data_IF_233205556393
#
_entry.id   IF_233205556393
#
_cell.length_a   1.000
_cell.length_b   1.000
_cell.length_c   1.000
_cell.angle_alpha   90.00
_cell.angle_beta   90.00
_cell.angle_gamma   90.00
#
_symmetry.space_group_name_H-M   'P 1'
#
loop_
_entity.id
_entity.type
_entity.pdbx_description
1 polymer ?
#
# COMPACT_ATOMS: atom_id res chain seq x y z
N UNK A 1 -9.20 38.79 6.33
CA UNK A 1 -8.05 38.40 5.66
C UNK A 1 -7.72 37.35 5.75
N UNK A 2 -7.81 36.52 6.56
CA UNK A 2 -7.51 34.94 6.40
C UNK A 2 -8.43 34.28 5.24
N UNK A 3 -9.18 34.76 5.04
CA UNK A 3 -10.40 33.73 4.64
C UNK A 3 -9.73 34.10 2.56
N UNK A 4 -9.30 35.16 2.34
CA UNK A 4 -9.03 35.56 1.00
C UNK A 4 -7.86 34.66 0.64
N UNK A 5 -7.35 34.67 1.48
CA UNK A 5 -5.45 34.23 1.44
C UNK A 5 -5.69 33.01 1.18
N UNK A 6 -6.99 32.12 2.01
CA UNK A 6 -7.16 30.60 2.17
C UNK A 6 -7.76 30.18 0.89
N UNK A 7 -8.49 30.58 0.39
CA UNK A 7 -9.03 30.81 -1.35
C UNK A 7 -8.02 31.12 -2.36
N UNK A 8 -7.35 31.88 -2.46
CA UNK A 8 -6.38 32.36 -3.03
C UNK A 8 -5.22 30.90 -3.26
N UNK A 9 -4.79 29.91 -1.82
CA UNK A 9 -4.06 29.04 -2.49
C UNK A 9 -4.72 27.87 -2.59
N UNK A 10 -6.23 28.15 -2.22
CA UNK A 10 -6.95 26.47 -3.16
C UNK A 10 -7.30 26.83 -4.63
N UNK A 11 -7.07 27.91 -5.23
CA UNK A 11 -6.88 28.28 -6.32
C UNK A 11 -5.92 27.57 -7.18
N UNK A 12 -4.56 28.33 -6.98
CA UNK A 12 -3.58 27.88 -6.94
C UNK A 12 -3.41 26.26 -6.86
N UNK A 13 -3.65 25.72 -6.01
CA UNK A 13 -3.81 24.21 -5.74
C UNK A 13 -4.81 23.40 -6.85
N UNK A 14 -5.65 23.88 -7.01
CA UNK A 14 -7.05 23.56 -8.08
C UNK A 14 -6.01 23.69 -9.54
N UNK A 15 -5.39 24.27 -9.85
CA UNK A 15 -5.26 25.23 -11.23
C UNK A 15 -4.13 24.42 -11.35
N UNK A 16 -3.01 25.16 -11.14
CA UNK A 16 -1.38 24.55 -11.09
C UNK A 16 -1.03 23.22 -10.46
N UNK A 17 -1.30 23.29 -9.32
CA UNK A 17 -0.97 21.78 -9.12
C UNK A 17 -1.54 20.45 -9.13
N UNK A 18 -2.89 20.56 -9.31
CA UNK A 18 -3.28 19.96 -10.09
C UNK A 18 -3.38 19.83 -11.39
N UNK A 19 -2.75 20.34 -12.07
CA UNK A 19 -2.30 19.71 -13.62
C UNK A 19 -1.19 19.29 -13.51
N UNK A 20 0.13 19.69 -12.75
CA UNK A 20 0.81 19.11 -12.35
C UNK A 20 0.92 17.48 -12.08
N UNK A 21 0.39 17.82 -11.10
CA UNK A 21 -0.49 16.25 -10.27
C UNK A 21 -0.47 15.24 -11.22
N UNK A 22 -1.58 16.07 -12.43
CA UNK A 22 -2.57 15.10 -13.41
C UNK A 22 -1.11 14.31 -14.66
N UNK A 23 -0.15 15.15 -15.10
CA UNK A 23 1.06 15.28 -15.91
C UNK A 23 2.04 14.17 -15.41
N UNK A 24 2.09 14.39 -14.13
CA UNK A 24 3.39 13.36 -13.44
C UNK A 24 2.71 11.84 -12.96
N UNK A 25 1.49 12.24 -12.72
CA UNK A 25 0.51 11.09 -11.87
C UNK A 25 -0.12 10.88 -12.89
N UNK A 26 -0.64 10.36 -14.42
CA UNK A 26 -1.80 10.63 -14.90
C UNK A 26 -2.73 9.25 -14.82
N UNK A 27 -2.60 8.51 -14.06
CA UNK A 27 -3.01 7.19 -12.95
C UNK A 27 -3.67 7.22 -11.83
N UNK A 28 -3.01 8.63 -11.13
CA UNK A 28 -3.37 8.98 -9.50
C UNK A 28 -5.31 9.60 -9.98
N UNK A 29 -6.35 9.25 -9.28
CA UNK A 29 -7.20 9.17 -9.36
C UNK A 29 -8.07 9.51 -8.01
N UNK A 30 -7.47 10.64 -7.43
CA UNK A 30 -8.18 10.57 -6.05
C UNK A 30 -8.77 12.05 -5.89
N UNK A 31 -9.51 12.55 -5.19
CA UNK A 31 -10.84 13.20 -4.99
C UNK A 31 -9.98 13.85 -3.90
N UNK A 32 -9.59 15.31 -3.48
CA UNK A 32 -9.20 15.95 -2.28
C UNK A 32 -10.49 15.51 -1.02
N UNK A 33 -9.62 14.72 -0.12
CA UNK A 33 -10.25 14.49 1.43
C UNK A 33 -9.36 15.18 2.11
N UNK A 34 -9.91 15.38 3.26
CA UNK A 34 -9.48 16.33 4.43
C UNK A 34 -8.55 17.14 3.63
N UNK A 35 -7.29 17.45 4.18
CA UNK A 35 -6.16 18.68 4.05
C UNK A 35 -5.00 18.21 2.88
N UNK A 36 -5.30 17.17 2.19
CA UNK A 36 -4.30 16.98 1.47
C UNK A 36 -4.42 17.60 -0.06
N UNK A 37 -3.65 18.18 0.28
CA UNK A 37 -3.57 19.16 -1.01
C UNK A 37 -2.45 19.06 -2.12
N UNK A 38 -2.89 19.15 -3.60
CA UNK A 38 -1.94 18.96 -4.44
C UNK A 38 -0.42 18.86 -4.45
N UNK A 39 0.18 20.13 -4.34
CA UNK A 39 1.00 20.47 -3.81
C UNK A 39 1.73 19.69 -2.92
N UNK A 40 1.03 18.87 -1.53
CA UNK A 40 1.36 18.26 -0.69
C UNK A 40 1.37 16.50 -1.46
N UNK A 41 0.94 16.47 -2.75
CA UNK A 41 1.46 15.42 -3.02
C UNK A 41 2.55 15.46 -3.90
N UNK A 42 2.71 16.80 -4.73
CA UNK A 42 4.12 16.58 -5.23
C UNK A 42 5.16 16.59 -4.02
N UNK A 43 5.16 17.14 -3.48
CA UNK A 43 6.19 17.87 -2.01
C UNK A 43 6.71 16.08 -1.25
N UNK A 44 5.54 15.29 -1.52
CA UNK A 44 5.95 14.16 -0.69
C UNK A 44 6.29 12.87 -1.16
N UNK A 45 6.14 12.86 -2.53
CA UNK A 45 6.32 11.90 -3.67
C UNK A 45 7.22 12.36 -4.40
N UNK A 46 7.31 13.45 -5.01
CA UNK A 46 8.40 13.93 -6.56
C UNK A 46 9.68 13.72 -6.18
N UNK A 47 10.08 14.18 -5.35
CA UNK A 47 11.50 14.46 -5.58
C UNK A 47 11.99 12.53 -5.35
N UNK A 48 11.64 11.89 -4.31
CA UNK A 48 12.20 10.60 -4.06
C UNK A 48 11.46 9.71 -5.38
N UNK A 49 10.52 9.58 -6.16
CA UNK A 49 10.00 9.15 -7.30
C UNK A 49 10.46 9.02 -8.00
N UNK A 50 10.46 10.90 -8.74
CA UNK A 50 10.91 11.40 -9.82
C UNK A 50 12.22 11.47 -10.50
N UNK A 51 12.72 12.19 -9.52
CA UNK A 51 14.29 12.68 -9.89
C UNK A 51 14.84 11.41 -9.17
N UNK A 52 15.55 10.81 -7.97
CA UNK A 52 16.17 9.82 -7.17
C UNK A 52 15.74 8.70 -8.04
N UNK A 53 14.65 8.30 -8.63
CA UNK A 53 14.16 7.26 -9.40
C UNK A 53 13.32 5.96 -8.68
N UNK A 54 13.34 5.88 -7.28
CA UNK A 54 12.79 5.43 -6.83
C UNK A 54 10.82 5.18 -6.62
N UNK A 55 10.55 3.65 -8.03
CA UNK A 55 9.28 3.68 -8.04
C UNK A 55 9.22 4.74 -9.72
N UNK A 56 10.25 4.81 -10.01
CA UNK A 56 9.99 5.84 -10.77
C UNK A 56 9.09 5.75 -12.35
N UNK A 57 8.51 4.91 -12.61
CA UNK A 57 8.02 4.22 -14.16
C UNK A 57 6.42 3.93 -13.50
N UNK A 58 6.37 4.03 -11.89
CA UNK A 58 5.26 3.99 -11.70
C UNK A 58 4.05 5.17 -11.90
N UNK A 59 3.01 4.98 -12.38
CA UNK A 59 2.00 6.38 -12.86
C UNK A 59 1.14 7.09 -11.70
N UNK A 60 1.35 6.49 -10.45
CA UNK A 60 1.02 6.89 -9.29
C UNK A 60 1.84 7.60 -8.18
N UNK A 61 1.27 8.33 -7.32
CA UNK A 61 2.58 8.38 -6.23
C UNK A 61 2.37 6.98 -5.45
N UNK A 62 3.50 6.71 -4.83
CA UNK A 62 4.37 5.72 -4.16
C UNK A 62 5.48 6.19 -3.33
N UNK A 63 5.67 5.52 -2.07
CA UNK A 63 6.22 6.22 -0.73
C UNK A 63 7.62 5.73 -1.70
N UNK A 64 8.79 6.05 -1.25
CA UNK A 64 9.81 5.87 -1.43
C UNK A 64 10.57 4.15 -0.84
N UNK A 65 10.16 4.07 0.46
CA UNK A 65 10.32 2.97 1.04
C UNK A 65 9.07 1.82 0.97
N UNK A 66 8.47 2.14 -0.21
CA UNK A 66 7.96 0.73 -1.17
C UNK A 66 8.38 0.79 -2.09
N UNK A 67 7.91 -0.83 -2.44
CA UNK A 67 8.27 -1.59 -3.61
C UNK A 67 7.16 -1.98 -4.96
N UNK A 68 7.40 -1.45 -5.87
CA UNK A 68 6.31 -2.54 -7.23
C UNK A 68 6.84 -2.52 -7.96
N UNK A 69 6.56 -3.93 -8.23
CA UNK A 69 7.45 -4.68 -9.38
C UNK A 69 5.98 -4.62 -10.13
N UNK A 70 6.27 -4.70 -11.72
CA UNK A 70 5.05 -4.61 -12.49
C UNK A 70 4.36 -4.30 -12.37
N UNK A 71 4.03 -2.78 -12.06
CA UNK A 71 3.24 -1.61 -12.09
C UNK A 71 1.86 -1.97 -13.48
N UNK A 72 2.86 -2.21 -14.80
CA UNK A 72 1.90 -2.65 -15.74
C UNK A 72 1.38 -3.22 -16.05
N UNK A 73 1.12 -4.53 -14.62
CA UNK A 73 0.57 -5.46 -14.45
C UNK A 73 -1.22 -4.94 -13.37
N UNK A 74 -0.96 -3.90 -13.11
CA UNK A 74 -1.77 -3.56 -12.21
C UNK A 74 -2.79 -2.71 -13.05
N UNK A 75 -3.97 -3.14 -12.80
CA UNK A 75 -5.30 -2.93 -12.85
C UNK A 75 -5.87 -1.73 -11.52
N UNK A 76 -5.84 -0.56 -11.36
CA UNK A 76 -6.53 -0.08 -10.21
C UNK A 76 -7.88 0.83 -10.57
N UNK A 77 -8.84 0.91 -9.69
CA UNK A 77 -9.96 1.99 -9.83
C UNK A 77 -9.41 3.55 -9.14
N UNK A 78 -10.35 4.30 -8.52
CA UNK A 78 -10.03 5.68 -8.56
C UNK A 78 -10.29 5.11 -6.57
N UNK A 79 -9.24 6.02 -6.17
CA UNK A 79 -9.11 6.66 -4.82
C UNK A 79 -8.43 4.99 -4.01
N UNK A 80 -7.58 4.60 -5.55
CA UNK A 80 -6.61 3.23 -4.85
C UNK A 80 -5.47 3.55 -5.55
N UNK A 81 -4.60 3.98 -4.58
CA UNK A 81 -2.57 3.91 -4.84
C UNK A 81 -2.07 3.49 -4.11
N UNK A 82 -1.87 1.64 -4.80
CA UNK A 82 -1.42 1.02 -4.41
C UNK A 82 0.67 1.49 -4.03
N UNK A 83 0.98 1.19 -2.99
CA UNK A 83 1.94 1.66 -2.57
C UNK A 83 2.62 3.13 -2.04
N UNK A 84 1.87 3.97 -1.95
CA UNK A 84 1.08 5.25 -1.27
C UNK A 84 1.51 5.22 0.10
N UNK A 85 1.22 4.51 0.91
CA UNK A 85 1.72 4.13 2.37
C UNK A 85 3.34 3.55 2.68
N UNK A 86 3.73 3.67 3.70
CA UNK A 86 4.96 3.07 4.02
C UNK A 86 5.51 1.58 3.88
N UNK A 87 6.49 1.17 3.40
CA UNK A 87 7.07 -0.65 3.23
C UNK A 87 5.85 -1.52 2.64
N UNK A 88 5.12 -1.03 1.71
CA UNK A 88 4.13 -2.09 1.19
C UNK A 88 5.53 -2.60 -0.08
N UNK A 89 5.14 -3.74 -0.51
CA UNK A 89 5.54 -4.46 -1.59
C UNK A 89 4.64 -5.16 -2.14
N UNK A 90 4.69 -5.17 -3.16
CA UNK A 90 3.75 -5.42 -4.38
C UNK A 90 4.51 -6.00 -5.29
N UNK A 91 4.02 -7.54 -5.88
CA UNK A 91 5.05 -8.41 -6.85
C UNK A 91 3.47 -8.57 -7.67
N UNK A 92 3.25 -7.46 -8.97
CA UNK A 92 2.35 -7.59 -9.48
C UNK A 92 2.09 -8.28 -11.07
N UNK A 93 3.63 -9.46 -11.00
CA UNK A 93 4.13 -10.32 -12.48
C UNK A 93 2.81 -10.51 -12.95
N UNK A 94 1.94 -11.41 -11.76
CA UNK A 94 0.47 -12.21 -12.00
C UNK A 94 -0.03 -11.33 -12.74
N UNK A 95 -0.40 -10.23 -12.12
CA UNK A 95 -1.52 -9.42 -12.31
C UNK A 95 -2.03 -9.38 -11.19
N UNK A 96 -2.66 -7.77 -11.17
CA UNK A 96 -3.24 -7.61 -10.04
C UNK A 96 -4.44 -6.55 -10.06
N UNK A 97 -5.44 -6.68 -9.78
CA UNK A 97 -6.86 -5.93 -10.27
C UNK A 97 -7.25 -5.63 -8.61
N UNK A 98 -6.99 -3.90 -8.91
CA UNK A 98 -7.82 -3.14 -7.67
C UNK A 98 -9.16 -2.51 -8.20
N UNK A 99 -10.03 -2.38 -7.21
CA UNK A 99 -11.38 -1.61 -7.29
C UNK A 99 -11.53 -0.41 -7.04
N UNK A 100 -12.42 -0.07 -6.97
CA UNK A 100 -12.64 1.41 -6.07
C UNK A 100 -12.18 1.57 -4.74
N UNK A 101 -11.65 2.14 -3.83
CA UNK A 101 -11.59 2.69 -2.87
C UNK A 101 -10.90 1.72 -2.04
N UNK A 102 -9.28 1.41 -2.24
CA UNK A 102 -8.97 0.78 -1.54
C UNK A 102 -7.94 0.87 -1.13
N UNK A 103 -7.89 0.74 0.07
CA UNK A 103 -6.44 1.32 0.96
C UNK A 103 -5.35 0.28 1.55
N UNK A 104 -4.51 0.17 1.64
CA UNK A 104 -3.30 -0.31 1.74
C UNK A 104 -2.52 -0.19 3.12
N UNK A 105 -2.84 -0.94 4.41
CA UNK A 105 -2.25 -0.12 5.38
C UNK A 105 -0.52 -0.86 5.31
N UNK A 106 0.49 -0.12 5.82
CA UNK A 106 1.73 -0.07 5.82
C UNK A 106 1.96 -1.72 5.66
N UNK A 107 3.64 -1.16 5.49
CA UNK A 107 4.08 -2.89 5.84
C UNK A 107 3.42 -4.23 5.26
N UNK A 108 2.66 -4.21 4.00
CA UNK A 108 1.68 -5.01 3.96
C UNK A 108 2.17 -6.01 2.43
N UNK A 109 2.19 -6.97 2.01
CA UNK A 109 2.81 -7.48 1.14
C UNK A 109 1.29 -8.28 0.39
N UNK A 110 1.85 -7.60 -0.90
CA UNK A 110 1.02 -8.53 -1.91
C UNK A 110 1.56 -8.94 -2.89
N UNK A 111 1.69 -10.52 -3.26
CA UNK A 111 2.50 -11.32 -3.85
C UNK A 111 1.60 -12.13 -5.11
N UNK A 112 1.21 -11.53 -6.45
CA UNK A 112 0.75 -12.74 -7.39
C UNK A 112 1.12 -13.66 -8.43
N UNK A 113 2.47 -14.06 -7.81
CA UNK A 113 3.43 -15.21 -8.56
C UNK A 113 3.44 -16.01 -6.95
N UNK A 114 4.24 -17.30 -7.84
CA UNK A 114 4.76 -18.10 -6.58
C UNK A 114 5.79 -18.51 -7.67
N UNK A 115 7.04 -18.95 -6.68
CA UNK A 115 8.12 -20.19 -7.31
C UNK A 115 7.46 -21.39 -7.64
N UNK A 116 7.68 -22.58 -8.41
CA UNK A 116 7.60 -23.75 -8.74
C UNK A 116 8.38 -24.08 -7.03
N UNK A 117 8.00 -25.09 -6.50
CA UNK A 117 8.48 -25.66 -4.99
C UNK A 117 9.44 -26.96 -5.57
N UNK A 118 10.16 -27.28 -7.05
CA UNK A 118 10.68 -27.92 -7.35
C UNK A 118 11.84 -27.44 -7.70
N UNK A 119 11.68 -26.60 -8.30
CA UNK A 119 13.15 -25.25 -9.28
C UNK A 119 12.39 -23.99 -8.90
N UNK A 120 13.20 -23.08 -7.58
CA UNK A 120 12.90 -22.13 -7.52
C UNK A 120 13.34 -20.56 -8.43
N UNK A 121 14.23 -21.20 -9.59
CA UNK A 121 14.85 -20.33 -10.16
C UNK A 121 13.41 -19.57 -11.44
N UNK A 122 12.39 -21.01 -11.27
CA UNK A 122 10.67 -20.84 -12.18
C UNK A 122 9.75 -20.32 -11.58
N UNK A 123 9.13 -19.63 -12.30
CA UNK A 123 7.30 -19.07 -11.86
C UNK A 123 6.73 -20.29 -12.03
N UNK A 124 5.96 -20.80 -10.85
CA UNK A 124 4.55 -21.55 -11.08
C UNK A 124 4.01 -21.27 -12.19
N UNK A 125 3.99 -21.83 -12.91
CA UNK A 125 2.69 -22.18 -14.11
C UNK A 125 1.06 -21.77 -13.53
N UNK A 126 0.57 -22.28 -12.17
CA UNK A 126 -0.44 -21.58 -12.23
C UNK A 126 -0.85 -20.09 -11.76
N UNK A 127 -2.19 -20.28 -12.57
CA UNK A 127 -2.84 -18.51 -12.30
C UNK A 127 -2.73 -18.07 -11.39
N UNK A 128 -2.06 -16.91 -10.68
CA UNK A 128 -2.15 -16.80 -9.85
C UNK A 128 -2.46 -15.42 -9.58
N UNK A 129 -2.76 -14.82 -9.96
CA UNK A 129 -3.05 -13.03 -10.23
C UNK A 129 -3.61 -12.79 -8.60
N UNK A 130 -3.78 -11.62 -8.27
CA UNK A 130 -4.80 -11.28 -7.27
C UNK A 130 -6.20 -10.21 -7.73
N UNK A 131 -6.86 -10.33 -7.10
CA UNK A 131 -8.58 -9.67 -7.30
C UNK A 131 -8.80 -9.19 -5.97
N UNK A 132 -8.84 -7.62 -6.04
CA UNK A 132 -9.22 -7.06 -5.21
C UNK A 132 -10.42 -6.06 -4.98
N UNK A 133 -11.72 -5.99 -4.80
CA UNK A 133 -12.78 -5.60 -5.02
C UNK A 133 -13.16 -4.01 -4.82
N UNK A 134 -14.23 -3.76 -4.63
CA UNK A 134 -14.54 -2.06 -4.30
C UNK A 134 -14.46 -2.10 -2.81
N UNK A 135 -14.08 -0.71 -1.97
CA UNK A 135 -14.46 -0.54 -0.87
C UNK A 135 -13.66 -1.80 0.33
N UNK A 136 -12.61 -1.98 0.20
CA UNK A 136 -11.94 -2.57 0.41
C UNK A 136 -10.55 -2.02 1.49
N UNK A 137 -10.65 -2.40 2.78
CA UNK A 137 -9.24 -1.57 4.14
C UNK A 137 -8.82 -3.30 3.85
N UNK A 138 -7.23 -2.88 3.63
CA UNK A 138 -6.19 -4.10 4.26
C UNK A 138 -5.20 -3.52 5.47
N UNK A 139 -5.60 -3.72 6.69
CA UNK A 139 -4.82 -3.04 8.02
C UNK A 139 -3.31 -3.17 7.83
N UNK A 140 -2.50 -3.52 8.73
CA UNK A 140 -0.90 -3.09 8.51
C UNK A 140 -0.32 -4.64 8.59
N UNK A 141 0.59 -4.74 8.05
CA UNK A 141 1.50 -5.91 8.63
C UNK A 141 0.63 -7.29 7.82
N UNK A 142 -0.09 -7.25 7.07
CA UNK A 142 -0.91 -8.05 5.92
C UNK A 142 -0.08 -9.06 4.76
N UNK A 143 -0.48 -9.91 5.00
CA UNK A 143 0.23 -10.75 3.41
C UNK A 143 -0.99 -10.85 3.00
N UNK A 144 -0.75 -11.07 1.35
CA UNK A 144 -2.02 -11.30 0.85
C UNK A 144 -0.94 -12.08 -0.36
N UNK A 145 -1.63 -14.03 -0.65
CA UNK A 145 -1.04 -14.71 -1.51
C UNK A 145 -1.37 -14.81 -2.81
N UNK A 146 -0.51 -15.03 -3.90
CA UNK A 146 -1.06 -15.23 -5.34
C UNK A 146 -2.44 -16.30 -5.09
N UNK A 147 -3.29 -15.61 -6.30
CA UNK A 147 -4.71 -16.37 -6.76
C UNK A 147 -5.55 -16.48 -5.53
N UNK A 148 -5.56 -15.50 -4.71
CA UNK A 148 -6.85 -14.62 -3.97
C UNK A 148 -7.63 -13.91 -4.50
N UNK A 149 -9.16 -13.76 -3.85
CA UNK A 149 -9.79 -13.18 -4.58
C UNK A 149 -10.88 -12.52 -3.21
N UNK A 150 -10.70 -11.21 -3.01
CA UNK A 150 -11.10 -10.75 -2.23
C UNK A 150 -12.39 -9.61 -2.95
N UNK A 151 -13.52 -10.13 -2.14
CA UNK A 151 -15.13 -9.67 -2.71
C UNK A 151 -15.05 -7.98 -2.45
N UNK A 152 -16.04 -7.16 -2.43
CA UNK A 152 -16.73 -5.80 -1.92
C UNK A 152 -16.48 -5.82 -0.73
N UNK A 153 -16.46 -4.08 -0.21
CA UNK A 153 -17.13 -4.31 1.50
C UNK A 153 -16.00 -5.22 2.81
N UNK A 154 -14.76 -5.29 2.24
CA UNK A 154 -14.04 -6.26 3.24
C UNK A 154 -13.48 -5.47 3.83
N UNK A 155 -13.15 -5.70 5.10
CA UNK A 155 -12.47 -5.01 5.80
C UNK A 155 -11.56 -6.09 6.48
N UNK A 156 -9.72 -6.04 6.45
CA UNK A 156 -8.64 -7.32 6.96
C UNK A 156 -7.95 -6.27 8.05
N UNK A 157 -8.37 -6.54 9.13
CA UNK A 157 -7.15 -6.72 10.53
C UNK A 157 -5.81 -6.28 10.01
N UNK A 158 -5.49 -6.38 10.83
CA UNK A 158 -3.53 -6.10 10.55
C UNK A 158 -3.13 -7.16 11.58
N UNK A 159 -2.38 -7.54 10.67
CA UNK A 159 -1.11 -8.97 10.42
C UNK A 159 -1.96 -10.29 9.89
N UNK A 160 -3.12 -9.79 9.16
CA UNK A 160 -3.43 -11.28 9.15
C UNK A 160 -3.05 -11.20 7.30
N UNK A 161 -2.71 -13.03 7.50
CA UNK A 161 -2.52 -13.85 6.64
C UNK A 161 -3.31 -14.24 5.39
N UNK A 162 -3.50 -13.72 4.32
CA UNK A 162 -4.79 -13.97 3.24
C UNK A 162 -4.62 -15.07 2.40
N UNK A 163 -4.71 -16.19 2.64
CA UNK A 163 -4.27 -17.91 1.90
C UNK A 163 -5.41 -18.10 0.48
N UNK A 164 -7.03 -17.29 1.48
CA UNK A 164 -8.45 -18.52 0.85
C UNK A 164 -9.20 -16.72 0.04
N UNK A 165 -10.16 -17.10 -0.94
CA UNK A 165 -10.67 -15.86 -1.55
C UNK A 165 -11.82 -15.68 -0.29
N UNK A 166 -12.06 -14.41 -0.01
CA UNK A 166 -12.91 -13.73 0.82
C UNK A 166 -14.10 -12.98 0.30
N UNK A 167 -15.40 -13.68 0.90
CA UNK A 167 -17.06 -13.37 0.18
C UNK A 167 -17.56 -11.62 0.44
N UNK A 168 -17.90 -11.06 -0.75
CA UNK A 168 -18.15 -9.67 -0.34
C UNK A 168 -18.78 -9.24 1.26
N UNK A 169 -18.42 -8.13 1.49
CA UNK A 169 -19.34 -7.96 3.16
C UNK A 169 -18.61 -8.55 4.01
N UNK A 170 -17.61 -8.74 4.20
CA UNK A 170 -16.65 -9.80 5.64
C UNK A 170 -15.64 -8.86 6.12
N UNK A 171 -15.64 -9.09 7.44
CA UNK A 171 -14.83 -8.40 7.80
C UNK A 171 -13.80 -9.59 8.77
N UNK A 172 -12.34 -9.95 8.44
CA UNK A 172 -11.28 -10.98 8.40
C UNK A 172 -10.46 -9.88 9.83
N UNK A 173 -10.53 -10.97 10.80
CA UNK A 173 -10.07 -11.04 12.32
C UNK A 173 -9.50 -12.06 12.69
N UNK A 174 -8.00 -11.52 13.52
CA UNK A 174 -7.79 -13.24 13.99
C UNK A 174 -8.91 -13.42 14.88
N UNK A 175 -9.14 -14.52 15.07
CA UNK A 175 -10.25 -14.92 16.11
C UNK A 175 -9.89 -15.20 17.53
N UNK A 176 -8.43 -15.39 18.03
CA UNK A 176 -7.66 -15.56 19.09
C UNK A 176 -6.80 -15.00 18.92
N UNK A 177 -5.68 -14.52 19.91
CA UNK A 177 -4.60 -14.19 19.95
C UNK A 177 -3.49 -15.39 19.94
N UNK A 178 -3.26 -16.28 18.98
CA UNK A 178 -2.44 -16.94 19.14
C UNK A 178 -0.76 -16.96 19.96
N UNK A 179 -0.64 -15.80 20.59
CA UNK A 179 0.30 -15.74 21.21
C UNK A 179 0.72 -16.59 22.57
N UNK A 180 1.99 -17.31 22.36
CA UNK A 180 2.29 -18.05 23.85
C UNK A 180 3.08 -16.92 24.89
N UNK A 181 2.72 -16.96 25.78
CA UNK A 181 3.11 -16.03 26.81
C UNK A 181 4.07 -16.82 27.75
N UNK A 182 5.51 -16.83 27.48
CA UNK A 182 6.46 -18.01 29.10
C UNK A 182 6.87 -16.45 29.60
N UNK A 183 6.71 -17.10 30.47
CA UNK A 183 7.82 -16.26 31.81
C UNK A 183 9.31 -16.24 31.31
N UNK A 184 9.39 -14.47 31.00
CA UNK A 184 10.89 -14.29 30.96
C UNK A 184 11.62 -14.44 32.21
N UNK A 185 13.08 -14.92 31.87
CA UNK A 185 13.39 -14.84 33.22
C UNK A 185 14.05 -13.22 33.21
N UNK A 186 14.55 -12.86 34.41
CA UNK A 186 15.39 -11.67 34.75
C UNK A 186 16.31 -11.07 33.77
N UNK A 187 16.18 -9.95 33.18
CA UNK A 187 17.16 -9.41 32.28
C UNK A 187 18.54 -9.29 33.19
N UNK A 188 19.34 -9.83 32.37
CA UNK A 188 21.14 -9.85 32.93
C UNK A 188 21.59 -8.62 32.72
N UNK A 189 22.06 -7.89 31.55
CA UNK A 189 22.86 -6.65 31.29
C UNK A 189 22.01 -5.85 31.89
N UNK A 190 23.15 -4.44 32.86
CA UNK A 190 23.02 -4.03 33.39
C UNK A 190 23.28 -2.61 32.53
N UNK A 191 22.57 -2.53 32.00
CA UNK A 191 23.35 -0.99 30.43
C UNK A 191 23.31 0.14 31.38
N UNK A 192 22.49 0.52 32.56
CA UNK A 192 22.86 2.13 33.16
C UNK A 192 24.37 1.90 33.56
N UNK A 193 25.14 0.83 33.69
CA UNK A 193 26.67 0.70 34.19
C UNK A 193 27.32 1.09 33.21
N UNK A 194 27.06 0.53 32.10
CA UNK A 194 28.14 1.24 30.63
C UNK A 194 27.56 2.87 30.05
N UNK A 195 26.43 3.25 30.39
CA UNK A 195 25.71 4.66 29.55
C UNK A 195 26.22 5.50 30.55
N UNK A 196 26.08 5.29 31.80
CA UNK A 196 26.68 6.54 32.98
C UNK A 196 27.66 6.56 33.21
N UNK A 197 28.87 5.81 33.22
CA UNK A 197 30.26 6.25 33.28
C UNK A 197 30.77 6.80 32.39
#
# INVERSE_FOLDING_TARGET
>A
MKKTVKEILIFFDDTIFRFLVKWIYPKYKRQRIGYMYNFQILKKYFFMQKILGFNRGVPWPVDFRSKILGHEYIKKGIMCDPGDNIGIYINAYGGLILGNNVNIGQNTVITTTNHDIYDHRKISDNKMGVTIGNNVWIGANCSIVAGVKIGNNVTIGAGCTIRKNIPSNTIVIHKENQLSYIKKRKYLWKYEKEVLN
#
